data_IF_530563011302
#
_entry.id   IF_530563011302
#
_cell.length_a   1.000
_cell.length_b   1.000
_cell.length_c   1.000
_cell.angle_alpha   90.00
_cell.angle_beta   90.00
_cell.angle_gamma   90.00
#
_symmetry.space_group_name_H-M   'P 1'
#
loop_
_entity.id
_entity.type
_entity.pdbx_description
1 polymer ?
#
# COMPACT_ATOMS: atom_id res chain seq x y z
N UNK A 1 44.69 -10.58 72.02
CA UNK A 1 44.75 -12.13 71.83
C UNK A 1 44.13 -12.58 70.19
N UNK A 2 45.05 -12.53 68.98
CA UNK A 2 44.91 -12.55 67.23
C UNK A 2 44.31 -13.69 67.73
N UNK A 3 43.66 -13.94 66.55
CA UNK A 3 43.33 -14.80 65.88
C UNK A 3 42.51 -14.76 64.51
N UNK A 4 43.30 -15.26 63.17
CA UNK A 4 42.88 -14.60 62.22
C UNK A 4 41.87 -15.58 61.45
N UNK A 5 40.50 -15.40 61.29
CA UNK A 5 39.70 -16.10 60.09
C UNK A 5 39.33 -14.96 59.10
N UNK A 6 38.84 -15.26 57.67
CA UNK A 6 39.06 -16.61 57.11
C UNK A 6 39.46 -16.33 55.71
N UNK A 7 40.79 -16.63 54.96
CA UNK A 7 41.32 -16.46 53.63
C UNK A 7 40.77 -17.75 52.73
N UNK A 8 39.53 -18.27 53.39
CA UNK A 8 39.37 -19.30 52.79
C UNK A 8 37.70 -18.71 51.61
N UNK A 9 37.25 -17.72 51.63
CA UNK A 9 36.05 -17.78 50.90
C UNK A 9 35.96 -17.01 49.53
N UNK A 10 37.24 -16.07 49.24
CA UNK A 10 37.24 -15.95 47.46
C UNK A 10 37.35 -16.82 46.25
N UNK A 11 38.34 -17.81 46.43
CA UNK A 11 38.58 -18.91 45.83
C UNK A 11 37.97 -19.75 45.73
N UNK A 12 36.98 -20.35 47.07
CA UNK A 12 35.86 -21.47 46.55
C UNK A 12 34.82 -20.32 45.78
N UNK A 13 33.90 -19.30 45.99
CA UNK A 13 33.30 -18.06 45.31
C UNK A 13 33.46 -18.44 43.90
N UNK A 14 35.12 -18.43 43.69
CA UNK A 14 35.37 -17.76 42.31
C UNK A 14 35.37 -19.28 41.49
N UNK A 15 35.77 -20.84 41.89
CA UNK A 15 35.65 -22.09 41.60
C UNK A 15 33.43 -22.18 41.33
N UNK A 16 32.92 -21.82 41.99
CA UNK A 16 31.43 -22.22 42.02
C UNK A 16 31.07 -21.18 40.63
N UNK A 17 31.27 -19.84 40.46
CA UNK A 17 30.64 -19.09 39.98
C UNK A 17 31.69 -19.54 38.29
N UNK A 18 32.54 -20.07 38.06
CA UNK A 18 33.13 -20.77 36.56
C UNK A 18 32.60 -21.92 36.41
N UNK A 19 32.11 -22.66 37.71
CA UNK A 19 31.46 -24.42 37.25
C UNK A 19 30.10 -23.63 36.77
N UNK A 20 28.89 -22.81 37.38
CA UNK A 20 27.79 -22.19 36.98
C UNK A 20 28.07 -21.71 35.60
N UNK A 21 29.08 -20.87 35.09
CA UNK A 21 29.32 -20.68 34.22
C UNK A 21 29.19 -21.38 32.78
N UNK A 22 30.41 -22.40 33.60
CA UNK A 22 30.61 -23.72 32.09
C UNK A 22 28.72 -25.02 32.29
N UNK A 23 28.36 -25.14 33.12
CA UNK A 23 27.38 -25.38 33.26
C UNK A 23 26.16 -24.62 32.19
N UNK A 24 25.95 -23.05 32.40
CA UNK A 24 25.19 -22.28 31.43
C UNK A 24 25.40 -22.05 29.89
N UNK A 25 27.14 -22.46 29.87
CA UNK A 25 27.70 -22.30 28.05
C UNK A 25 26.91 -24.17 27.75
N UNK A 26 27.25 -25.02 28.39
CA UNK A 26 26.69 -26.21 27.84
C UNK A 26 25.48 -26.40 27.63
N UNK A 27 24.54 -25.70 28.42
CA UNK A 27 23.03 -25.41 28.45
C UNK A 27 22.45 -24.71 26.89
N UNK A 28 23.47 -23.71 26.46
CA UNK A 28 23.00 -23.06 25.24
C UNK A 28 23.96 -23.65 24.38
N UNK A 29 24.54 -24.73 24.36
CA UNK A 29 25.09 -25.43 23.43
C UNK A 29 24.58 -26.54 22.62
N UNK A 30 23.71 -27.28 23.55
CA UNK A 30 22.14 -28.02 23.93
C UNK A 30 21.80 -27.27 23.18
N UNK A 31 20.62 -25.99 23.25
CA UNK A 31 19.74 -25.73 22.86
C UNK A 31 20.63 -24.88 20.91
N UNK A 32 21.70 -24.30 21.17
CA UNK A 32 21.74 -24.34 19.54
C UNK A 32 21.56 -25.32 18.38
N UNK A 33 21.97 -26.55 19.11
CA UNK A 33 22.11 -27.91 18.34
C UNK A 33 20.11 -28.23 17.96
N UNK A 34 19.51 -28.21 19.04
CA UNK A 34 18.11 -28.64 18.92
C UNK A 34 17.44 -27.56 18.00
N UNK A 35 18.08 -26.09 17.90
CA UNK A 35 17.24 -24.98 17.29
C UNK A 35 17.85 -25.31 15.85
N UNK A 36 18.96 -26.05 15.36
CA UNK A 36 19.78 -26.08 14.52
C UNK A 36 18.85 -27.27 13.82
N UNK A 37 18.43 -28.36 14.38
CA UNK A 37 17.46 -29.69 13.91
C UNK A 37 15.84 -29.09 13.36
N UNK A 38 15.40 -28.22 14.37
CA UNK A 38 14.73 -27.88 14.41
C UNK A 38 14.03 -27.12 12.67
N UNK A 39 15.45 -26.31 12.46
CA UNK A 39 15.40 -25.31 11.26
C UNK A 39 15.46 -27.04 9.91
N UNK A 40 16.13 -27.38 9.93
CA UNK A 40 16.68 -28.48 9.51
C UNK A 40 14.92 -29.52 8.92
N UNK A 41 14.20 -29.42 9.81
CA UNK A 41 13.02 -30.02 10.14
C UNK A 41 12.00 -29.26 9.51
N UNK A 42 12.18 -27.73 9.26
CA UNK A 42 10.68 -26.48 8.88
C UNK A 42 11.82 -26.92 7.11
N UNK A 43 12.50 -26.61 7.16
CA UNK A 43 13.13 -26.68 5.31
C UNK A 43 12.80 -28.13 4.78
N UNK A 44 12.60 -29.35 5.43
CA UNK A 44 12.23 -30.89 4.65
C UNK A 44 10.64 -30.56 4.57
N UNK A 45 10.49 -29.74 5.87
CA UNK A 45 8.25 -29.73 6.25
C UNK A 45 7.99 -28.78 4.36
N UNK A 46 9.01 -27.30 4.35
CA UNK A 46 8.33 -26.84 3.29
C UNK A 46 8.54 -27.26 1.73
N UNK A 47 9.74 -28.27 2.10
CA UNK A 47 9.91 -28.91 0.40
C UNK A 47 9.07 -30.05 0.32
N UNK A 48 8.62 -30.83 1.34
CA UNK A 48 7.44 -31.25 1.11
C UNK A 48 6.00 -30.50 0.49
N UNK A 49 5.52 -29.62 1.37
CA UNK A 49 4.70 -28.48 0.69
C UNK A 49 4.73 -28.28 -0.29
N UNK A 50 5.78 -27.83 -1.06
CA UNK A 50 5.80 -27.44 -2.15
C UNK A 50 5.62 -28.38 -3.32
N UNK A 51 6.37 -29.99 -2.82
CA UNK A 51 6.12 -31.02 -3.99
C UNK A 51 4.53 -31.27 -3.86
N UNK A 52 3.90 -31.24 -2.84
CA UNK A 52 2.49 -31.42 -2.49
C UNK A 52 1.72 -30.49 -3.21
N UNK A 53 1.83 -29.10 -3.28
CA UNK A 53 1.61 -27.96 -4.14
C UNK A 53 1.33 -28.09 -5.90
N UNK A 54 2.25 -28.80 -6.39
CA UNK A 54 2.79 -29.48 -7.30
C UNK A 54 2.02 -30.64 -8.09
N UNK A 55 0.84 -31.15 -7.13
CA UNK A 55 0.08 -32.11 -7.96
C UNK A 55 -1.32 -31.59 -7.84
N UNK A 56 -1.74 -30.15 -7.35
CA UNK A 56 -2.90 -29.80 -7.66
C UNK A 56 -3.89 -29.03 -8.51
N UNK A 57 -2.95 -28.90 -9.46
CA UNK A 57 -3.91 -28.37 -10.75
C UNK A 57 -4.45 -29.20 -12.27
N UNK A 58 -4.20 -30.61 -11.63
CA UNK A 58 -5.05 -31.15 -12.54
C UNK A 58 -6.15 -32.18 -11.35
N UNK A 59 -7.64 -31.29 -12.15
CA UNK A 59 -8.29 -31.89 -11.52
C UNK A 59 -9.76 -31.38 -10.56
N UNK A 60 -10.35 -30.19 -11.19
CA UNK A 60 -11.70 -30.09 -11.13
C UNK A 60 -12.46 -29.62 -12.12
N UNK A 61 -12.75 -30.49 -13.00
CA UNK A 61 -14.04 -30.77 -13.89
C UNK A 61 -15.10 -32.16 -13.48
N UNK A 62 -16.17 -31.90 -13.15
CA UNK A 62 -16.92 -32.46 -12.74
C UNK A 62 -17.38 -32.82 -10.79
N UNK A 63 -18.09 -32.46 -10.56
CA UNK A 63 -19.71 -32.60 -9.92
C UNK A 63 -20.20 -32.20 -8.89
N UNK A 64 -21.50 -31.11 -9.73
CA UNK A 64 -22.57 -31.00 -8.88
C UNK A 64 -24.16 -30.88 -9.21
N UNK A 65 -24.38 -32.47 -9.76
CA UNK A 65 -25.76 -32.63 -9.49
C UNK A 65 -26.22 -32.46 -7.51
N UNK A 66 -27.26 -31.24 -7.83
CA UNK A 66 -28.01 -31.24 -6.23
C UNK A 66 -29.07 -31.62 -6.81
N UNK A 67 -29.42 -32.54 -5.55
CA UNK A 67 -30.81 -33.02 -5.65
C UNK A 67 -31.89 -31.87 -4.47
N UNK A 68 -33.27 -32.87 -5.05
CA UNK A 68 -34.74 -32.43 -4.10
C UNK A 68 -35.10 -30.76 -4.93
N UNK A 69 -36.15 -31.06 -4.29
CA UNK A 69 -37.25 -31.16 -5.85
C UNK A 69 -38.34 -30.27 -6.10
N UNK A 70 -39.54 -30.43 -6.76
CA UNK A 70 -40.94 -30.31 -6.65
C UNK A 70 -41.53 -29.28 -7.74
N UNK A 71 -42.70 -29.36 -8.42
CA UNK A 71 -43.46 -28.34 -9.12
C UNK A 71 -43.23 -28.60 -10.38
N UNK A 72 -43.81 -28.77 -11.67
CA UNK A 72 -45.32 -28.23 -11.64
C UNK A 72 -45.83 -27.97 -13.29
N UNK A 73 -46.70 -28.44 -13.51
CA UNK A 73 -47.05 -27.88 -15.16
C UNK A 73 -46.98 -26.64 -16.15
N UNK A 74 -47.53 -27.86 -17.13
CA UNK A 74 -47.89 -26.51 -18.74
C UNK A 74 -47.08 -26.29 -19.53
N UNK A 75 -46.82 -26.95 -20.50
CA UNK A 75 -46.79 -26.53 -21.88
C UNK A 75 -48.19 -26.13 -22.41
N UNK A 76 -48.43 -25.17 -23.16
CA UNK A 76 -49.48 -24.43 -23.90
C UNK A 76 -49.01 -23.59 -25.01
N UNK A 77 -48.68 -23.68 -26.45
CA UNK A 77 -49.27 -22.77 -27.30
C UNK A 77 -49.22 -21.23 -27.52
N UNK A 78 -49.22 -20.95 -28.73
CA UNK A 78 -49.86 -20.06 -29.57
C UNK A 78 -48.66 -19.03 -29.22
N UNK A 79 -48.10 -17.70 -29.89
CA UNK A 79 -48.31 -17.58 -31.40
C UNK A 79 -47.87 -15.66 -31.74
N UNK A 80 -47.06 -16.06 -32.81
CA UNK A 80 -47.13 -15.48 -33.93
C UNK A 80 -46.68 -13.96 -33.53
N UNK A 81 -46.67 -12.94 -35.02
CA UNK A 81 -46.61 -11.42 -35.06
C UNK A 81 -45.18 -11.18 -35.15
N UNK A 82 -44.10 -11.25 -36.52
CA UNK A 82 -44.53 -9.97 -37.41
C UNK A 82 -43.36 -9.18 -36.65
N UNK A 83 -42.58 -8.59 -37.94
CA UNK A 83 -43.03 -8.36 -39.39
C UNK A 83 -41.49 -7.67 -39.88
N UNK A 84 -41.32 -8.08 -41.26
CA UNK A 84 -40.30 -7.39 -43.00
C UNK A 84 -39.17 -7.58 -42.61
N UNK A 85 -38.78 -8.02 -43.50
CA UNK A 85 -38.39 -8.12 -45.24
C UNK A 85 -37.84 -6.94 -44.71
N UNK A 86 -36.50 -6.85 -45.61
CA UNK A 86 -36.27 -6.68 -47.21
C UNK A 86 -35.59 -7.43 -47.48
N UNK A 87 -35.91 -8.35 -48.75
CA UNK A 87 -34.96 -9.06 -49.37
C UNK A 87 -34.36 -8.48 -50.91
N UNK A 88 -33.03 -8.06 -51.30
CA UNK A 88 -32.74 -8.20 -52.68
C UNK A 88 -31.70 -8.95 -52.83
N UNK A 89 -32.60 -10.18 -53.37
CA UNK A 89 -32.41 -10.91 -54.79
C UNK A 89 -31.73 -9.93 -55.87
N UNK A 90 -30.17 -10.73 -56.26
CA UNK A 90 -29.92 -11.23 -57.65
C UNK A 90 -28.20 -11.72 -57.07
N UNK A 91 -28.40 -13.32 -57.39
CA UNK A 91 -28.71 -13.68 -58.28
C UNK A 91 -27.19 -14.26 -59.28
N UNK A 92 -26.65 -15.43 -59.12
CA UNK A 92 -25.63 -15.93 -60.27
C UNK A 92 -24.28 -16.67 -59.41
N UNK A 93 -24.24 -18.02 -58.87
CA UNK A 93 -22.79 -18.88 -58.93
C UNK A 93 -22.14 -18.64 -59.63
N UNK A 94 -20.66 -19.31 -59.52
CA UNK A 94 -19.43 -20.13 -60.79
C UNK A 94 -18.79 -20.27 -59.61
N UNK A 95 -18.16 -21.58 -60.05
CA UNK A 95 -17.24 -22.29 -58.97
C UNK A 95 -15.86 -21.48 -59.22
N UNK A 96 -15.19 -22.83 -57.92
CA UNK A 96 -13.41 -22.78 -58.28
C UNK A 96 -12.50 -21.86 -58.39
N UNK A 97 -11.86 -22.15 -57.47
CA UNK A 97 -10.26 -22.06 -57.66
C UNK A 97 -9.26 -21.21 -56.88
N UNK A 98 -8.66 -21.59 -56.16
CA UNK A 98 -6.98 -21.98 -55.28
C UNK A 98 -5.70 -20.19 -55.48
N UNK A 99 -5.45 -20.41 -54.34
CA UNK A 99 -4.27 -19.85 -54.39
C UNK A 99 -4.49 -18.27 -53.52
N UNK A 100 -3.44 -18.52 -52.31
CA UNK A 100 -2.10 -17.87 -51.99
C UNK A 100 -2.52 -16.10 -52.22
N UNK A 101 -2.82 -15.57 -50.68
CA UNK A 101 -2.25 -14.33 -50.77
C UNK A 101 -2.17 -13.87 -49.47
N UNK A 102 -0.55 -13.29 -49.88
CA UNK A 102 0.00 -12.80 -48.07
C UNK A 102 -1.24 -11.55 -47.79
N UNK A 103 -1.28 -11.79 -46.67
CA UNK A 103 -1.87 -10.50 -45.47
C UNK A 103 -0.44 -10.16 -44.24
N UNK A 104 0.04 -9.31 -44.48
CA UNK A 104 -0.27 -8.17 -44.30
C UNK A 104 -0.40 -7.56 -42.98
N UNK A 105 0.26 -7.28 -42.32
CA UNK A 105 -0.05 -6.05 -41.39
C UNK A 105 0.33 -7.05 -39.58
N UNK A 106 0.81 -7.28 -38.94
CA UNK A 106 1.06 -7.37 -37.63
C UNK A 106 2.17 -5.94 -37.02
N UNK A 107 0.92 -4.70 -37.22
CA UNK A 107 1.69 -3.80 -36.26
C UNK A 107 2.38 -4.28 -34.93
N UNK A 108 3.77 -4.30 -34.95
CA UNK A 108 4.02 -5.16 -33.64
C UNK A 108 3.88 -3.57 -33.17
N UNK A 109 3.56 -3.40 -31.50
CA UNK A 109 3.40 -2.71 -30.69
C UNK A 109 3.89 -1.62 -30.74
N UNK A 110 3.40 -0.11 -30.79
CA UNK A 110 4.17 1.21 -30.82
C UNK A 110 4.87 1.06 -29.55
N UNK A 111 6.94 0.75 -30.40
CA UNK A 111 7.89 1.25 -29.47
C UNK A 111 7.95 2.55 -29.08
N UNK A 112 7.32 2.17 -27.40
CA UNK A 112 7.43 3.55 -26.71
C UNK A 112 9.22 4.04 -26.43
N UNK A 113 9.56 4.61 -27.59
CA UNK A 113 10.98 5.43 -27.52
C UNK A 113 10.50 7.18 -27.51
N UNK A 114 9.11 7.15 -26.89
CA UNK A 114 9.18 8.59 -27.20
C UNK A 114 10.09 9.48 -26.32
N UNK A 115 11.07 10.69 -26.76
CA UNK A 115 11.83 11.66 -26.04
C UNK A 115 10.82 12.10 -24.55
N UNK A 116 10.95 11.51 -23.84
CA UNK A 116 10.42 12.00 -22.16
C UNK A 116 11.57 12.89 -21.48
N UNK A 117 10.82 13.89 -21.16
CA UNK A 117 11.96 14.64 -20.35
C UNK A 117 11.27 14.81 -19.48
N UNK A 118 12.03 14.46 -17.75
CA UNK A 118 11.83 14.35 -16.73
C UNK A 118 12.29 15.63 -15.80
N UNK A 119 11.22 16.83 -15.56
CA UNK A 119 11.19 17.37 -14.76
C UNK A 119 11.28 17.23 -13.47
N UNK A 120 11.77 18.07 -12.07
CA UNK A 120 11.49 18.24 -10.58
C UNK A 120 10.31 18.37 -10.69
N UNK A 121 9.49 18.27 -9.89
CA UNK A 121 8.15 18.99 -9.19
C UNK A 121 8.61 20.06 -7.94
N UNK A 122 8.15 20.55 -7.49
CA UNK A 122 7.69 21.81 -6.46
C UNK A 122 7.69 21.06 -4.98
N UNK A 123 7.39 19.76 -4.99
CA UNK A 123 7.97 18.34 -4.09
C UNK A 123 8.82 17.93 -4.09
N UNK A 124 9.46 17.81 -3.26
CA UNK A 124 10.71 16.61 -2.93
C UNK A 124 10.10 15.37 -3.57
N UNK A 125 11.03 14.61 -3.61
CA UNK A 125 11.11 13.30 -4.52
C UNK A 125 9.80 13.20 -5.37
N UNK A 126 9.07 14.06 -6.22
CA UNK A 126 7.54 14.16 -6.94
C UNK A 126 8.59 14.60 -8.36
N UNK A 127 8.18 13.81 -9.33
CA UNK A 127 8.56 14.32 -10.79
C UNK A 127 7.67 14.97 -11.43
N UNK A 128 7.65 14.98 -12.67
CA UNK A 128 6.82 15.40 -13.75
C UNK A 128 7.42 15.04 -15.53
N UNK A 129 6.72 14.04 -15.73
CA UNK A 129 7.29 13.10 -16.79
C UNK A 129 6.44 14.33 -18.39
N UNK A 130 7.52 14.71 -19.03
CA UNK A 130 6.81 16.01 -20.30
C UNK A 130 6.83 15.05 -21.27
N UNK A 131 5.57 15.02 -22.14
CA UNK A 131 5.32 14.12 -23.17
C UNK A 131 4.40 14.62 -24.12
N UNK A 132 3.99 13.48 -24.66
CA UNK A 132 2.43 14.01 -25.39
C UNK A 132 1.39 14.66 -24.35
N UNK A 133 1.40 13.71 -23.36
CA UNK A 133 0.67 13.92 -21.79
C UNK A 133 1.54 14.55 -20.82
N UNK A 134 1.35 15.62 -19.73
CA UNK A 134 2.07 15.34 -19.00
C UNK A 134 1.51 14.18 -17.61
N UNK A 135 2.38 13.67 -17.33
CA UNK A 135 2.42 12.49 -16.35
C UNK A 135 3.08 12.51 -14.78
N UNK A 136 2.38 12.85 -13.66
CA UNK A 136 3.21 12.65 -12.54
C UNK A 136 4.09 11.67 -12.23
N UNK A 137 5.14 11.55 -11.98
CA UNK A 137 6.21 10.47 -11.79
C UNK A 137 6.85 10.33 -10.20
N UNK A 138 7.12 9.40 -9.94
CA UNK A 138 8.00 9.28 -8.35
C UNK A 138 9.43 8.02 -9.55
N UNK A 139 10.58 7.99 -8.45
CA UNK A 139 11.56 7.48 -8.61
C UNK A 139 11.21 5.76 -8.14
N UNK A 140 11.80 4.77 -8.76
CA UNK A 140 11.47 3.54 -8.64
C UNK A 140 12.57 3.01 -7.43
N UNK A 141 11.86 3.04 -6.05
CA UNK A 141 12.96 2.50 -5.21
C UNK A 141 13.75 1.26 -5.87
N UNK A 142 12.39 -0.09 -6.63
CA UNK A 142 13.08 -1.18 -6.59
C UNK A 142 12.93 -1.39 -8.49
N UNK A 143 14.23 -1.22 -9.38
CA UNK A 143 13.99 -1.22 -10.74
C UNK A 143 13.03 -2.48 -11.31
N UNK A 144 12.93 -2.30 -11.89
CA UNK A 144 12.18 -3.86 -13.03
C UNK A 144 10.81 -3.93 -13.02
N UNK A 145 10.43 -3.17 -11.50
CA UNK A 145 9.17 -4.33 -10.77
C UNK A 145 8.25 -3.16 -11.23
N UNK A 146 6.79 -3.45 -11.84
CA UNK A 146 5.48 -2.93 -10.97
C UNK A 146 4.61 -3.30 -9.85
N UNK A 147 4.10 -2.95 -9.41
CA UNK A 147 3.20 -2.80 -7.98
C UNK A 147 1.72 -3.14 -8.72
N UNK A 148 0.96 -2.59 -9.96
CA UNK A 148 -0.07 -2.76 -10.30
C UNK A 148 -0.55 -2.45 -11.80
N UNK A 149 1.02 -2.90 -12.30
CA UNK A 149 0.42 -2.42 -13.67
C UNK A 149 1.07 -1.21 -14.37
N UNK A 150 1.30 -0.57 -13.60
CA UNK A 150 1.38 1.43 -13.76
C UNK A 150 2.86 1.29 -15.53
N UNK A 151 2.24 2.72 -16.07
CA UNK A 151 3.64 2.98 -16.90
C UNK A 151 5.02 3.53 -16.04
N UNK A 152 5.87 2.50 -16.69
CA UNK A 152 7.40 3.10 -16.20
C UNK A 152 8.01 3.67 -17.37
N UNK A 153 8.93 4.52 -16.96
CA UNK A 153 9.71 5.25 -17.62
C UNK A 153 11.27 5.19 -16.94
N UNK A 154 11.95 4.27 -18.15
CA UNK A 154 13.17 3.86 -17.80
C UNK A 154 14.03 5.31 -18.44
N UNK A 155 15.01 6.16 -17.91
CA UNK A 155 15.64 6.79 -18.08
C UNK A 155 17.40 6.21 -18.04
N UNK A 156 18.31 6.05 -18.61
CA UNK A 156 19.82 6.01 -18.19
C UNK A 156 20.65 7.10 -18.52
N UNK A 157 20.82 7.82 -17.27
CA UNK A 157 21.89 8.92 -16.90
C UNK A 157 22.79 8.14 -16.88
N UNK A 158 24.11 8.18 -17.51
CA UNK A 158 25.14 7.53 -17.69
C UNK A 158 25.31 5.68 -17.34
N UNK A 159 25.86 5.50 -16.60
CA UNK A 159 25.77 3.89 -16.24
C UNK A 159 24.32 3.29 -14.96
N UNK A 160 23.88 4.37 -14.62
CA UNK A 160 22.80 4.06 -13.89
C UNK A 160 21.73 4.02 -14.81
N UNK A 161 20.82 2.83 -14.06
CA UNK A 161 19.21 2.96 -15.15
C UNK A 161 18.52 3.35 -14.18
N UNK A 162 18.44 4.92 -13.99
CA UNK A 162 17.08 5.03 -13.37
C UNK A 162 15.31 5.02 -13.99
N UNK A 163 14.86 4.48 -12.91
CA UNK A 163 13.40 3.77 -13.12
C UNK A 163 11.94 4.92 -12.72
N UNK A 164 11.36 5.68 -13.37
CA UNK A 164 10.50 6.53 -12.91
C UNK A 164 9.27 5.42 -12.68
N UNK A 165 8.31 5.51 -12.01
CA UNK A 165 6.89 5.14 -11.93
C UNK A 165 5.79 5.95 -12.36
N UNK A 166 4.89 6.00 -13.05
CA UNK A 166 3.53 6.81 -13.18
C UNK A 166 2.57 6.90 -12.18
N UNK A 167 2.36 7.89 -11.88
CA UNK A 167 1.51 8.12 -10.34
C UNK A 167 -0.09 8.76 -10.77
N UNK A 168 -0.94 7.45 -10.96
CA UNK A 168 -2.33 8.24 -11.54
C UNK A 168 -3.40 9.09 -10.39
N UNK A 169 -3.45 9.95 -10.55
CA UNK A 169 -4.13 10.89 -9.46
C UNK A 169 -5.81 10.78 -9.37
N UNK A 170 -6.63 9.45 -10.67
CA UNK A 170 -7.55 8.68 -10.40
C UNK A 170 -7.96 8.01 -9.67
N UNK A 171 -6.39 7.01 -8.94
CA UNK A 171 -6.15 5.96 -8.01
C UNK A 171 -5.87 6.55 -6.91
N UNK A 172 -5.20 7.92 -6.81
CA UNK A 172 -4.69 8.18 -5.77
C UNK A 172 -4.79 9.70 -5.24
N UNK A 173 -5.45 9.18 -4.24
CA UNK A 173 -6.21 10.98 -3.80
C UNK A 173 -4.77 12.16 -3.27
N UNK A 174 -3.56 11.67 -2.90
CA UNK A 174 -2.35 12.08 -2.57
C UNK A 174 -1.69 12.81 -3.97
N UNK A 175 -1.96 11.77 -4.93
CA UNK A 175 -1.46 12.44 -6.51
C UNK A 175 -2.49 13.47 -6.93
N UNK A 176 -3.77 13.37 -6.55
CA UNK A 176 -5.06 14.01 -6.96
C UNK A 176 -4.64 15.91 -5.86
N UNK A 177 -4.37 15.41 -4.86
CA UNK A 177 -4.04 17.02 -4.08
C UNK A 177 -2.49 17.67 -4.90
N UNK A 178 -1.93 16.81 -5.08
CA UNK A 178 -0.21 17.38 -6.03
C UNK A 178 -0.51 18.16 -7.18
N UNK A 179 -1.45 17.44 -7.81
CA UNK A 179 -1.75 17.86 -9.39
C UNK A 179 -2.80 19.19 -8.72
N UNK A 180 -4.02 18.94 -8.39
CA UNK A 180 -4.97 19.95 -7.22
C UNK A 180 -4.32 21.41 -6.86
N UNK A 181 -2.88 21.41 -6.66
CA UNK A 181 -2.11 22.04 -5.93
C UNK A 181 -1.88 22.76 -4.83
N UNK A 182 -1.99 21.55 -3.98
CA UNK A 182 -1.10 21.74 -2.29
C UNK A 182 -0.43 22.26 -2.49
N UNK A 183 0.27 23.29 -1.71
CA UNK A 183 1.65 23.98 -0.94
C UNK A 183 2.54 23.11 -0.25
N UNK A 184 2.63 22.59 0.39
CA UNK A 184 3.26 21.21 1.27
C UNK A 184 2.61 19.90 1.63
N UNK A 185 2.98 19.10 1.56
CA UNK A 185 2.45 17.69 1.61
C UNK A 185 3.64 17.28 2.82
N UNK A 186 4.83 18.05 3.28
CA UNK A 186 5.24 17.31 4.12
C UNK A 186 5.96 16.46 4.18
N UNK A 187 5.64 15.15 3.12
CA UNK A 187 6.18 14.19 3.17
C UNK A 187 7.62 14.58 2.12
N UNK A 188 8.91 14.21 2.36
CA UNK A 188 10.28 15.03 1.83
C UNK A 188 11.17 13.28 1.87
N UNK A 189 11.62 13.67 0.91
CA UNK A 189 12.89 12.25 1.42
C UNK A 189 13.57 12.10 2.93
N UNK A 190 13.76 11.07 3.07
CA UNK A 190 14.04 10.71 4.71
C UNK A 190 13.01 10.78 5.58
N UNK A 191 11.88 11.45 5.38
CA UNK A 191 10.37 12.03 6.18
C UNK A 191 10.32 10.42 6.84
N UNK A 192 9.56 10.25 8.26
CA UNK A 192 8.78 9.32 8.96
C UNK A 192 7.55 9.37 8.46
N UNK A 193 6.87 8.76 8.04
CA UNK A 193 5.46 8.59 7.05
C UNK A 193 4.43 7.91 7.89
N UNK A 194 3.35 8.48 8.82
CA UNK A 194 2.52 6.96 8.93
C UNK A 194 1.54 7.21 8.42
N UNK A 195 0.75 6.01 7.39
CA UNK A 195 0.24 5.73 6.36
C UNK A 195 -1.38 4.95 7.38
N UNK A 196 -2.54 5.79 7.49
CA UNK A 196 -3.42 5.20 7.81
C UNK A 196 -4.16 4.77 6.94
N UNK A 197 -4.59 3.63 6.67
CA UNK A 197 -5.85 3.27 5.68
C UNK A 197 -5.24 2.74 4.30
N UNK A 198 -4.48 1.88 4.61
CA UNK A 198 -3.30 1.20 3.69
C UNK A 198 -3.62 0.84 2.24
N UNK A 199 -4.46 -0.03 2.32
CA UNK A 199 -5.96 -0.73 1.74
C UNK A 199 -4.28 -1.72 0.93
N UNK A 200 -4.80 -2.32 -0.55
CA UNK A 200 -3.49 -2.86 -1.00
C UNK A 200 -2.38 -2.45 -1.17
N UNK A 201 -1.76 -1.03 -1.21
CA UNK A 201 -0.33 -0.45 -0.89
C UNK A 201 -0.06 0.46 -1.67
N UNK A 202 -1.26 0.41 -2.79
CA UNK A 202 -0.99 1.18 -3.97
C UNK A 202 -0.52 2.88 -3.96
N UNK A 203 -0.65 3.38 -3.51
CA UNK A 203 -0.57 4.76 -3.07
C UNK A 203 0.81 5.16 -2.00
N UNK A 204 0.67 3.75 -1.15
CA UNK A 204 1.94 3.58 -0.23
C UNK A 204 3.22 3.11 -1.04
N UNK A 205 3.16 2.36 -2.08
CA UNK A 205 4.24 2.13 -2.58
C UNK A 205 4.43 3.90 -2.98
N UNK A 206 4.37 4.57 -3.63
CA UNK A 206 4.37 5.64 -4.52
C UNK A 206 5.03 7.08 -3.22
N UNK A 207 4.10 6.82 -2.04
CA UNK A 207 4.94 7.39 -0.46
C UNK A 207 6.43 6.96 -0.45
N UNK A 208 6.17 5.47 -0.31
CA UNK A 208 7.89 4.67 0.02
C UNK A 208 8.83 5.57 -0.89
N UNK A 209 8.44 5.45 -2.58
CA UNK A 209 9.54 5.88 -3.34
C UNK A 209 10.27 7.52 -2.96
N UNK A 210 8.57 8.39 -2.56
CA UNK A 210 9.19 9.87 -2.30
C UNK A 210 9.95 9.58 -1.38
N UNK A 211 9.91 8.94 -0.36
CA UNK A 211 10.65 9.27 1.47
C UNK A 211 12.02 8.44 1.13
N UNK A 212 12.11 7.57 0.03
CA UNK A 212 13.10 7.41 -0.54
C UNK A 212 13.86 6.06 1.13
N UNK A 213 15.13 5.37 0.91
CA UNK A 213 15.64 4.40 1.36
C UNK A 213 15.99 4.61 3.05
N UNK A 214 16.31 6.21 2.94
CA UNK A 214 16.86 6.75 4.52
C UNK A 214 15.42 6.44 5.66
N UNK A 215 14.01 6.97 4.82
CA UNK A 215 13.30 7.18 5.72
C UNK A 215 11.96 5.78 5.63
N UNK A 216 10.96 5.81 6.50
CA UNK A 216 10.36 4.83 7.13
C UNK A 216 8.83 5.06 6.57
N UNK A 217 7.97 4.27 5.66
CA UNK A 217 6.37 4.30 5.84
C UNK A 217 5.61 3.26 6.81
N UNK A 218 5.09 3.67 7.71
CA UNK A 218 4.08 2.81 8.76
C UNK A 218 2.82 2.82 8.03
N UNK A 219 2.76 1.43 7.23
CA UNK A 219 1.59 1.33 6.88
C UNK A 219 0.42 0.28 7.56
N UNK A 220 -0.78 0.75 8.00
CA UNK A 220 -1.66 0.62 8.90
C UNK A 220 -2.51 0.27 7.84
N UNK A 221 -3.20 -0.85 8.05
CA UNK A 221 -4.47 -1.85 7.46
C UNK A 221 -5.31 -2.77 8.32
N UNK A 222 -6.82 -2.58 7.92
CA UNK A 222 -7.41 -3.25 9.31
C UNK A 222 -7.47 -4.83 8.61
N UNK A 223 -8.01 -4.72 7.18
CA UNK A 223 -8.40 -5.76 6.67
C UNK A 223 -7.28 -7.23 6.31
N UNK A 224 -7.23 -8.21 6.41
CA UNK A 224 -6.60 -9.22 6.24
C UNK A 224 -5.99 -9.14 4.78
N UNK A 225 -7.34 -9.46 4.07
CA UNK A 225 -7.19 -9.33 2.19
C UNK A 225 -5.93 -8.47 2.22
N UNK A 226 -6.74 -7.41 2.32
CA UNK A 226 -5.15 -6.28 1.27
C UNK A 226 -4.28 -6.20 2.34
N UNK A 227 -4.49 -6.38 3.66
CA UNK A 227 -2.82 -7.02 4.37
C UNK A 227 -2.15 -8.40 3.81
N UNK A 228 -2.86 -8.71 3.17
CA UNK A 228 -1.61 -10.10 2.28
C UNK A 228 -0.88 -9.08 1.25
N UNK A 229 -1.73 -8.51 0.33
CA UNK A 229 -0.79 -7.50 -0.66
C UNK A 229 -0.05 -6.91 -0.23
N UNK A 230 -0.28 -5.71 0.95
CA UNK A 230 0.59 -4.98 1.83
C UNK A 230 1.66 -5.24 2.06
N UNK A 231 1.85 -6.67 2.45
CA UNK A 231 3.22 -7.54 3.07
C UNK A 231 3.91 -7.79 1.84
N UNK A 232 2.79 -8.30 0.92
CA UNK A 232 3.81 -9.06 -0.28
C UNK A 232 4.67 -7.62 -1.38
N UNK A 233 4.06 -6.26 -0.67
CA UNK A 233 4.60 -5.19 -1.40
C UNK A 233 5.93 -4.82 -0.42
N UNK A 234 5.74 -4.92 1.31
CA UNK A 234 6.66 -4.63 2.01
C UNK A 234 8.05 -5.47 1.45
N UNK A 235 7.49 -6.85 1.59
CA UNK A 235 8.92 -7.80 0.85
C UNK A 235 9.97 -7.38 -0.03
N UNK A 236 9.68 -6.45 -0.73
CA UNK A 236 9.87 -6.15 -1.59
C UNK A 236 10.64 -4.56 -1.50
N UNK A 237 9.96 -3.64 -0.57
CA UNK A 237 10.48 -2.78 -0.41
C UNK A 237 10.62 -2.32 1.39
N UNK A 238 12.26 -2.60 1.71
CA UNK A 238 12.42 -2.73 3.05
C UNK A 238 12.10 -1.46 3.86
N UNK A 239 12.12 0.10 2.96
CA UNK A 239 11.11 0.71 3.95
C UNK A 239 9.76 1.17 4.20
N UNK A 240 8.95 -0.03 4.20
CA UNK A 240 7.25 0.07 4.34
C UNK A 240 7.67 -0.91 5.91
N UNK A 241 7.01 -0.75 6.26
CA UNK A 241 6.52 -1.53 7.58
C UNK A 241 5.25 -1.73 7.81
N UNK A 242 4.38 -2.91 7.15
CA UNK A 242 2.72 -3.15 7.14
C UNK A 242 2.70 -3.52 8.65
N UNK A 243 1.30 -2.91 9.13
CA UNK A 243 1.10 -3.37 10.42
C UNK A 243 -0.55 -3.33 10.15
N UNK A 244 -1.10 -4.84 10.67
CA UNK A 244 -2.22 -5.14 10.16
C UNK A 244 -3.26 -4.92 11.71
N UNK A 245 -3.76 -3.71 11.90
CA UNK A 245 -4.09 -3.96 13.23
C UNK A 245 -5.41 -2.52 13.10
N UNK A 246 -6.38 -2.04 13.57
CA UNK A 246 -7.77 -1.21 13.57
C UNK A 246 -6.69 0.17 14.40
N UNK A 247 -6.69 1.17 13.37
CA UNK A 247 -6.46 2.08 13.36
C UNK A 247 -7.14 2.98 14.35
N UNK A 248 -8.27 2.77 15.25
CA UNK A 248 -9.03 3.24 16.25
C UNK A 248 -8.08 3.02 17.38
N UNK A 249 -7.36 1.91 17.51
CA UNK A 249 -6.87 1.17 18.61
C UNK A 249 -5.15 1.55 18.86
N UNK A 250 -4.58 2.39 19.16
CA UNK A 250 -2.84 3.03 18.59
C UNK A 250 -2.03 2.14 19.54
N UNK A 251 -2.71 1.93 20.65
CA UNK A 251 -1.77 1.09 22.18
C UNK A 251 -1.53 -0.05 21.50
N UNK A 252 -2.14 -0.60 20.43
CA UNK A 252 -1.72 -1.71 20.11
C UNK A 252 -0.60 -2.17 19.09
N UNK A 253 -0.59 -1.30 18.36
CA UNK A 253 0.69 -1.35 17.68
C UNK A 253 1.88 -0.26 18.25
N UNK A 254 1.48 0.42 19.66
CA UNK A 254 2.68 1.20 20.38
C UNK A 254 4.13 0.85 19.75
N UNK A 255 4.09 -0.56 20.08
CA UNK A 255 5.69 -1.48 20.33
C UNK A 255 6.72 -0.80 18.46
N UNK A 256 5.41 -1.30 17.66
CA UNK A 256 6.11 -1.26 16.54
C UNK A 256 6.55 0.24 15.70
N UNK A 257 5.81 1.20 16.54
CA UNK A 257 5.62 2.52 16.14
C UNK A 257 6.55 3.75 16.55
N UNK A 258 7.37 4.18 15.78
CA UNK A 258 8.11 4.85 16.60
C UNK A 258 7.74 6.60 15.91
N UNK A 259 8.54 7.45 17.08
CA UNK A 259 7.85 9.04 16.59
C UNK A 259 7.82 9.23 15.39
N UNK A 260 6.99 9.59 14.42
CA UNK A 260 6.21 9.78 12.71
C UNK A 260 6.82 11.65 12.43
N UNK A 261 6.92 12.26 11.55
CA UNK A 261 6.89 13.57 11.19
C UNK A 261 5.76 14.01 10.50
N UNK A 262 5.27 13.00 9.70
CA UNK A 262 3.80 13.20 9.23
C UNK A 262 2.88 11.97 8.99
N UNK A 263 1.67 12.36 9.62
CA UNK A 263 0.46 11.25 9.72
C UNK A 263 -0.31 11.55 7.77
N UNK A 264 -0.57 10.54 7.12
CA UNK A 264 -1.69 10.98 5.94
C UNK A 264 -2.89 9.65 6.13
N UNK A 265 -4.03 10.19 6.23
CA UNK A 265 -4.81 9.48 6.65
C UNK A 265 -5.86 9.26 5.41
N UNK A 266 -5.80 8.24 5.15
CA UNK A 266 -7.52 7.68 3.76
C UNK A 266 -8.10 6.58 4.24
N UNK A 267 -8.82 7.01 5.72
CA UNK A 267 -9.37 5.79 6.08
C UNK A 267 -10.93 6.71 6.03
N UNK A 268 -11.85 6.00 5.36
CA UNK A 268 -13.21 5.98 4.97
C UNK A 268 -14.06 5.54 6.04
N UNK A 269 -13.89 6.27 7.06
CA UNK A 269 -14.82 6.12 8.57
C UNK A 269 -15.63 7.33 9.00
N UNK A 270 -17.01 7.85 9.62
CA UNK A 270 -17.41 8.57 10.23
C UNK A 270 -16.67 9.03 11.11
N UNK A 271 -16.03 8.24 12.25
CA UNK A 271 -15.42 8.77 13.21
C UNK A 271 -13.65 8.93 12.69
N UNK A 272 -13.26 9.62 11.53
CA UNK A 272 -12.19 9.57 11.16
C UNK A 272 -11.21 10.32 11.71
N UNK A 273 -11.77 12.19 12.37
CA UNK A 273 -10.72 13.11 12.98
C UNK A 273 -10.52 11.83 14.02
N UNK A 274 -11.38 11.44 14.85
CA UNK A 274 -11.21 10.72 16.08
C UNK A 274 -10.19 9.85 15.68
N UNK A 275 -9.92 9.37 14.85
CA UNK A 275 -9.01 7.95 14.68
C UNK A 275 -7.39 8.72 14.50
N UNK A 276 -7.42 9.94 13.50
CA UNK A 276 -6.50 10.50 13.28
C UNK A 276 -5.70 11.61 14.51
N UNK A 277 -6.61 11.89 15.53
CA UNK A 277 -6.28 12.32 16.74
C UNK A 277 -5.53 11.55 17.42
N UNK A 278 -6.17 10.38 17.63
CA UNK A 278 -5.75 9.32 18.49
C UNK A 278 -4.20 9.08 18.21
N UNK A 279 -4.23 9.21 16.54
CA UNK A 279 -2.73 8.18 15.96
C UNK A 279 -1.91 9.44 15.93
N UNK A 280 -2.17 10.84 16.14
CA UNK A 280 -1.16 12.12 15.75
C UNK A 280 -0.99 12.40 17.59
N UNK A 281 -1.90 11.94 18.38
CA UNK A 281 -1.52 12.01 20.25
C UNK A 281 -0.25 11.09 20.37
N UNK A 282 -0.33 9.94 19.94
CA UNK A 282 0.48 8.61 20.26
C UNK A 282 1.84 8.66 19.67
N UNK A 283 1.53 8.78 18.06
CA UNK A 283 2.96 9.19 17.15
C UNK A 283 3.69 10.29 16.30
N UNK A 284 2.57 11.22 16.53
CA UNK A 284 3.11 12.64 15.44
C UNK A 284 4.01 13.75 16.50
N UNK A 285 4.88 13.71 15.99
CA UNK A 285 5.74 14.81 16.68
C UNK A 285 5.09 16.39 17.21
N UNK A 286 5.56 17.29 18.63
CA UNK A 286 4.89 17.90 18.10
C UNK A 286 5.43 19.59 17.43
N UNK A 287 4.83 20.12 15.95
CA UNK A 287 4.72 20.66 15.30
C UNK A 287 5.06 19.96 13.82
N UNK A 288 4.89 17.99 13.88
CA UNK A 288 4.76 17.85 12.70
C UNK A 288 3.34 17.95 12.27
N UNK A 289 2.92 17.21 10.34
CA UNK A 289 1.79 17.32 10.13
C UNK A 289 1.35 16.20 9.80
N UNK A 290 -0.19 16.74 9.62
CA UNK A 290 -0.80 15.78 8.95
C UNK A 290 -1.79 16.25 7.75
N UNK A 291 -2.32 15.16 6.96
CA UNK A 291 -2.65 15.49 5.67
C UNK A 291 -4.19 14.20 5.62
N UNK A 292 -5.01 14.48 5.27
CA UNK A 292 -6.58 13.45 5.98
C UNK A 292 -7.45 14.28 4.90
N UNK A 293 -7.22 12.85 4.07
CA UNK A 293 -8.41 13.42 2.91
C UNK A 293 -9.78 12.94 3.15
N UNK A 294 -10.50 14.01 3.52
CA UNK A 294 -12.20 13.57 3.42
C UNK A 294 -13.02 13.55 2.54
N UNK A 295 -13.85 12.21 2.58
CA UNK A 295 -15.03 11.79 1.77
C UNK A 295 -16.12 12.10 2.42
N UNK A 296 -16.86 13.00 2.35
CA UNK A 296 -18.25 13.77 2.38
C UNK A 296 -19.22 12.71 2.51
N UNK A 297 -18.91 11.74 1.59
CA UNK A 297 -20.74 10.93 1.71
C UNK A 297 -19.98 9.56 2.45
N UNK A 298 -19.05 9.80 3.17
CA UNK A 298 -18.15 8.62 3.80
C UNK A 298 -18.66 8.52 5.53
N UNK A 299 -18.52 9.95 5.68
CA UNK A 299 -19.08 11.17 6.97
C UNK A 299 -20.56 11.10 7.54
N UNK A 300 -20.82 11.87 6.54
CA UNK A 300 -23.12 11.77 5.99
C UNK A 300 -23.04 12.18 5.02
N UNK A 301 -24.15 10.83 4.46
CA UNK A 301 -24.47 11.15 3.10
C UNK A 301 -25.41 12.62 2.67
N UNK A 302 -26.12 13.11 4.32
CA UNK A 302 -27.09 14.08 3.94
C UNK A 302 -27.51 14.90 3.67
N UNK A 303 -25.84 15.72 4.44
CA UNK A 303 -25.43 16.95 4.80
C UNK A 303 -24.55 17.27 3.39
N UNK A 304 -24.45 18.63 2.81
CA UNK A 304 -23.83 19.23 1.74
C UNK A 304 -22.35 18.62 2.39
N UNK A 305 -21.45 18.59 1.09
CA UNK A 305 -19.77 18.67 1.49
C UNK A 305 -19.45 19.37 1.94
N UNK A 306 -19.67 21.02 1.76
CA UNK A 306 -19.06 21.92 2.50
C UNK A 306 -19.28 21.90 4.00
N UNK A 307 -20.61 21.31 4.56
CA UNK A 307 -20.87 21.45 6.12
C UNK A 307 -20.15 20.48 6.46
N UNK A 308 -20.21 19.38 6.12
CA UNK A 308 -19.43 17.62 6.66
C UNK A 308 -18.00 18.66 6.72
N UNK A 309 -17.34 18.86 5.65
CA UNK A 309 -16.03 19.71 5.84
C UNK A 309 -15.57 20.60 6.62
N UNK A 310 -16.26 21.59 6.99
CA UNK A 310 -16.57 22.83 8.00
C UNK A 310 -16.84 21.78 9.13
N UNK A 311 -17.40 20.77 9.46
CA UNK A 311 -17.84 20.51 10.76
C UNK A 311 -16.89 19.36 10.97
N UNK A 312 -16.12 18.71 10.44
CA UNK A 312 -14.64 18.16 10.27
C UNK A 312 -13.76 18.80 10.54
N UNK A 313 -13.42 20.25 10.50
CA UNK A 313 -12.25 21.43 10.59
C UNK A 313 -12.59 21.70 12.20
N UNK A 314 -13.47 21.88 12.63
CA UNK A 314 -14.27 22.00 13.61
C UNK A 314 -13.32 20.90 14.90
N UNK A 315 -14.16 19.70 14.46
CA UNK A 315 -13.61 18.34 15.45
C UNK A 315 -11.78 18.57 16.10
N UNK A 316 -11.11 18.93 14.32
CA UNK A 316 -9.78 18.76 14.11
C UNK A 316 -9.45 19.60 15.64
N UNK A 317 -9.96 20.84 14.99
CA UNK A 317 -9.56 22.04 15.91
C UNK A 317 -9.52 21.80 17.49
N UNK A 318 -10.79 21.38 17.58
CA UNK A 318 -10.92 20.80 19.38
C UNK A 318 -9.82 19.76 19.75
N UNK A 319 -9.07 18.73 19.05
CA UNK A 319 -7.95 18.05 19.44
C UNK A 319 -6.92 18.29 19.04
N UNK A 320 -6.56 19.90 19.06
CA UNK A 320 -5.02 20.49 19.05
C UNK A 320 -4.49 19.91 17.77
N UNK A 321 -5.32 20.16 16.55
CA UNK A 321 -4.77 19.61 15.12
C UNK A 321 -5.46 21.19 14.86
N UNK A 322 -4.70 22.19 14.16
CA UNK A 322 -4.36 23.34 13.46
C UNK A 322 -4.14 22.93 12.39
N UNK A 323 -5.35 23.11 11.27
CA UNK A 323 -5.29 23.02 9.99
C UNK A 323 -4.74 24.43 9.10
N UNK A 324 -4.18 24.09 7.99
CA UNK A 324 -3.13 25.27 7.32
C UNK A 324 -4.18 25.41 5.88
N UNK A 325 -4.87 24.68 5.48
CA UNK A 325 -4.85 24.37 4.21
C UNK A 325 -6.11 23.61 3.90
N UNK A 326 -6.56 23.73 2.53
CA UNK A 326 -7.96 22.80 2.45
C UNK A 326 -8.19 23.11 0.77
N UNK A 327 -8.26 21.69 0.11
CA UNK A 327 -8.26 21.90 -1.08
C UNK A 327 -9.20 20.98 -1.68
N UNK A 328 -10.16 21.22 -2.30
CA UNK A 328 -11.00 19.94 -2.89
C UNK A 328 -10.69 19.82 -4.21
N UNK A 329 -10.90 17.95 -4.24
CA UNK A 329 -10.02 16.95 -5.55
C UNK A 329 -10.32 17.10 -6.78
N UNK A 330 -11.85 18.20 -6.93
CA UNK A 330 -12.21 18.38 -8.41
C UNK A 330 -11.27 19.01 -9.25
N UNK A 331 -10.82 18.19 -10.55
CA UNK A 331 -11.92 17.19 -11.23
C UNK A 331 -11.63 15.41 -11.32
N UNK A 332 -11.00 14.95 -9.88
CA UNK A 332 -10.49 13.39 -10.05
C UNK A 332 -11.13 12.92 -8.70
N UNK A 333 -11.74 13.49 -8.10
CA UNK A 333 -12.79 12.63 -7.36
C UNK A 333 -14.06 13.07 -6.52
N UNK A 334 -14.68 13.15 -6.40
CA UNK A 334 -16.33 14.02 -6.32
C UNK A 334 -16.48 14.06 -4.82
N UNK A 335 -16.92 14.98 -4.54
CA UNK A 335 -16.98 14.85 -2.89
C UNK A 335 -15.80 14.82 -1.17
N UNK A 336 -14.39 15.09 -2.11
CA UNK A 336 -13.37 14.59 -1.68
C UNK A 336 -12.72 16.20 -1.18
N UNK A 337 -12.35 16.16 -0.14
CA UNK A 337 -11.42 17.25 -0.01
C UNK A 337 -10.12 16.77 0.85
N UNK A 338 -8.65 17.17 0.84
CA UNK A 338 -7.63 16.78 1.03
C UNK A 338 -7.54 18.27 2.42
N UNK A 339 -7.19 17.68 3.51
CA UNK A 339 -7.19 18.80 4.68
C UNK A 339 -5.47 18.66 5.08
N UNK A 340 -4.42 20.27 5.10
CA UNK A 340 -3.47 19.73 5.25
C UNK A 340 -3.08 20.55 6.95
N UNK A 341 -2.66 19.78 7.67
CA UNK A 341 -2.03 21.21 8.99
C UNK A 341 -1.07 20.26 9.90
N UNK A 342 -0.94 21.27 10.87
CA UNK A 342 0.49 21.40 11.99
C UNK A 342 -0.39 20.53 13.39
N UNK A 343 0.26 19.37 13.37
CA UNK A 343 0.02 18.80 15.24
C UNK A 343 0.72 19.87 16.09
N UNK A 344 -0.32 20.71 17.18
CA UNK A 344 0.41 21.42 18.27
C UNK A 344 1.62 22.53 17.62
N UNK A 345 1.22 23.24 16.87
CA UNK A 345 2.03 24.37 16.56
C UNK A 345 2.78 24.76 17.52
N UNK A 346 3.91 25.70 17.75
CA UNK A 346 4.92 25.95 18.78
C UNK A 346 4.27 27.25 18.91
N UNK A 347 4.11 27.41 20.16
CA UNK A 347 3.86 28.74 19.98
C UNK A 347 4.38 30.17 19.35
N UNK A 348 3.75 31.16 18.73
CA UNK A 348 4.12 32.05 18.03
C UNK A 348 5.59 32.89 18.52
N UNK A 349 6.54 32.71 18.06
CA UNK A 349 7.35 33.92 18.84
C UNK A 349 6.78 34.88 18.54
N UNK A 350 6.63 36.20 19.32
CA UNK A 350 5.99 37.48 18.84
C UNK A 350 7.98 37.74 19.14
N UNK A 351 8.38 38.47 17.73
CA UNK A 351 9.10 39.31 17.29
C UNK A 351 8.80 40.57 17.23
#
# INVERSE_FOLDING_TARGET
>A
VSAPVGAASVAEVALVTVAVAAEAVEALAEAVEALAEAVEALARAEAEAEALGAVGEEGEEEVMEGAFPGLGEWGGKHGGVSLSLHLCLVGGGFQSGGSRGRGRGGKKGNQSGKNVMVEPHRHEGVFICRGKEDALVTKNLVPGESVYGEKRVSISEGDDKIEYRAWNPFRSKLAAAILGGVDQIHIKPGAKVLYLGAASGTTVSHVSDIVGPDGLVYAVEFSHRSGRDLINLAKKRTNIIPVIEDARHPHKYRMLIAMVDVIFADVAQPDQTRIVALNAHTFLRNGGHFVISIKANCIDSTASAEAVFASEVKKMQQENMKPQEQLTLEPYERDHAVVVGVYRPPPKVKN
#
